data_IF_990431642958
#
_entry.id   IF_990431642958
#
_cell.length_a   1.000
_cell.length_b   1.000
_cell.length_c   1.000
_cell.angle_alpha   90.00
_cell.angle_beta   90.00
_cell.angle_gamma   90.00
#
_symmetry.space_group_name_H-M   'P 1'
#
loop_
_entity.id
_entity.type
_entity.pdbx_description
1 polymer ?
#
# COMPACT_ATOMS: atom_id res chain seq x y z
N UNK A 1 -11.79 53.90 -61.88
CA UNK A 1 -11.33 54.39 -61.07
C UNK A 1 -11.81 53.91 -59.49
N UNK A 2 -11.67 52.44 -59.65
CA UNK A 2 -10.70 52.10 -57.93
C UNK A 2 -11.09 52.49 -56.23
N UNK A 3 -11.42 52.04 -55.88
CA UNK A 3 -11.11 50.67 -55.12
C UNK A 3 -11.62 49.67 -54.40
N UNK A 4 -11.00 48.68 -54.08
CA UNK A 4 -11.87 47.38 -53.34
C UNK A 4 -11.53 47.45 -52.20
N UNK A 5 -12.61 47.07 -51.22
CA UNK A 5 -13.24 47.32 -50.11
C UNK A 5 -12.41 46.38 -49.16
N UNK A 6 -11.20 46.73 -48.79
CA UNK A 6 -10.53 45.97 -47.85
C UNK A 6 -11.50 45.16 -46.86
N UNK A 7 -11.72 43.68 -47.08
CA UNK A 7 -12.04 43.00 -46.07
C UNK A 7 -11.52 43.11 -45.36
N UNK A 8 -11.92 43.80 -43.82
CA UNK A 8 -10.96 43.46 -42.94
C UNK A 8 -10.53 41.91 -42.08
N UNK A 9 -9.31 41.24 -42.30
CA UNK A 9 -9.16 40.44 -41.71
C UNK A 9 -9.03 40.87 -39.78
N UNK A 10 -10.24 40.23 -39.27
CA UNK A 10 -10.48 40.61 -38.16
C UNK A 10 -9.15 40.23 -37.34
N UNK A 11 -8.34 40.80 -36.70
CA UNK A 11 -7.20 40.45 -36.07
C UNK A 11 -7.50 39.31 -34.90
N UNK A 12 -6.51 38.42 -35.03
CA UNK A 12 -6.43 37.34 -33.92
C UNK A 12 -6.58 37.69 -32.69
N UNK A 13 -6.32 39.08 -32.13
CA UNK A 13 -6.85 39.30 -30.92
C UNK A 13 -8.43 39.66 -30.42
N UNK A 14 -9.20 40.18 -31.82
CA UNK A 14 -10.55 40.47 -31.24
C UNK A 14 -10.92 39.01 -32.11
N UNK A 15 -10.72 38.24 -32.39
CA UNK A 15 -11.36 36.93 -32.39
C UNK A 15 -11.26 36.16 -31.35
N UNK A 16 -9.89 36.47 -30.26
CA UNK A 16 -9.37 35.91 -29.04
C UNK A 16 -10.76 37.07 -28.33
N UNK A 17 -10.66 37.69 -28.09
CA UNK A 17 -11.59 38.76 -27.17
C UNK A 17 -12.96 39.18 -27.22
N UNK A 18 -13.94 38.11 -28.65
CA UNK A 18 -14.57 37.88 -28.69
C UNK A 18 -15.68 36.51 -28.49
N UNK A 19 -14.26 35.92 -28.30
CA UNK A 19 -14.70 34.45 -28.17
C UNK A 19 -15.62 33.96 -26.70
N UNK A 20 -16.94 33.11 -26.75
CA UNK A 20 -17.44 33.23 -26.35
C UNK A 20 -16.73 32.75 -24.85
N UNK A 21 -16.20 33.08 -23.95
CA UNK A 21 -15.46 32.17 -22.46
C UNK A 21 -16.79 31.44 -22.37
N UNK A 22 -17.05 30.36 -22.42
CA UNK A 22 -17.74 29.33 -21.40
C UNK A 22 -16.79 29.27 -20.56
N UNK A 23 -17.39 30.07 -20.03
CA UNK A 23 -17.79 29.76 -18.51
C UNK A 23 -18.92 28.69 -17.95
N UNK A 24 -18.40 27.26 -18.32
CA UNK A 24 -19.00 25.94 -17.46
C UNK A 24 -19.03 26.64 -16.21
N UNK A 25 -20.02 27.20 -15.67
CA UNK A 25 -20.88 27.38 -14.33
C UNK A 25 -20.46 25.45 -14.03
N UNK A 26 -19.83 25.14 -13.29
CA UNK A 26 -19.89 23.73 -12.95
C UNK A 26 -21.26 24.32 -11.41
N UNK A 27 -22.11 23.64 -11.90
CA UNK A 27 -23.13 23.48 -11.18
C UNK A 27 -23.11 22.14 -10.10
N UNK A 28 -22.36 23.09 -8.93
CA UNK A 28 -22.05 21.72 -7.90
C UNK A 28 -23.29 21.77 -7.39
N UNK A 29 -23.75 20.36 -7.19
CA UNK A 29 -25.21 19.57 -7.14
C UNK A 29 -24.84 19.97 -5.45
N UNK A 30 -25.75 20.49 -4.96
CA UNK A 30 -25.43 20.07 -3.08
C UNK A 30 -26.36 18.89 -3.07
N UNK A 31 -25.82 17.88 -3.19
CA UNK A 31 -26.74 16.25 -2.95
C UNK A 31 -27.06 16.58 -0.88
N UNK A 32 -28.35 16.89 -0.64
CA UNK A 32 -28.58 16.24 0.57
C UNK A 32 -28.30 15.24 0.94
N UNK A 33 -27.78 15.04 1.70
CA UNK A 33 -27.29 13.61 2.45
C UNK A 33 -28.79 12.29 2.12
N UNK A 34 -28.88 11.68 1.67
CA UNK A 34 -29.33 10.61 1.07
C UNK A 34 -29.13 9.57 2.04
N UNK A 35 -30.31 9.53 3.05
CA UNK A 35 -30.71 8.09 4.13
C UNK A 35 -30.44 6.79 3.14
N UNK A 36 -30.21 6.80 2.04
CA UNK A 36 -30.51 5.61 1.25
C UNK A 36 -29.01 4.92 1.32
N UNK A 37 -27.98 6.16 1.12
CA UNK A 37 -26.89 5.37 0.91
C UNK A 37 -25.88 5.07 2.69
N UNK A 38 -26.61 5.22 3.80
CA UNK A 38 -26.56 5.13 5.00
C UNK A 38 -26.93 3.60 5.69
N UNK A 39 -28.16 3.13 5.09
CA UNK A 39 -28.82 1.89 4.62
C UNK A 39 -27.81 1.14 4.13
N UNK A 40 -28.22 1.38 2.66
CA UNK A 40 -26.72 0.37 1.74
C UNK A 40 -25.59 0.01 2.74
N UNK A 41 -24.67 1.20 3.52
CA UNK A 41 -23.44 0.73 3.89
C UNK A 41 -24.12 0.25 5.44
N UNK A 42 -24.92 -0.01 5.95
CA UNK A 42 -25.19 -0.34 7.63
C UNK A 42 -24.84 -2.15 7.70
N UNK A 43 -25.04 -2.86 6.09
CA UNK A 43 -24.60 -4.62 6.89
C UNK A 43 -23.26 -4.05 6.82
N UNK A 44 -22.39 -3.43 5.80
CA UNK A 44 -20.97 -3.36 6.20
C UNK A 44 -20.52 -3.15 7.31
N UNK A 45 -20.90 -1.85 7.70
CA UNK A 45 -20.62 -0.84 9.18
C UNK A 45 -20.66 -1.90 9.89
N UNK A 46 -21.69 -2.92 10.72
CA UNK A 46 -21.66 -3.68 11.67
C UNK A 46 -20.88 -4.63 11.13
N UNK A 47 -20.51 -5.49 10.04
CA UNK A 47 -19.81 -6.20 10.62
C UNK A 47 -17.75 -5.26 10.67
N UNK A 48 -17.54 -4.14 10.48
CA UNK A 48 -16.50 -3.64 10.77
C UNK A 48 -16.70 -3.43 11.59
N UNK A 49 -17.22 -2.84 12.53
CA UNK A 49 -17.39 -2.72 14.08
C UNK A 49 -17.57 -3.58 15.15
N UNK A 50 -17.50 -5.01 14.83
CA UNK A 50 -18.05 -6.20 15.52
C UNK A 50 -16.43 -7.07 15.35
N UNK A 51 -15.94 -6.90 14.12
CA UNK A 51 -14.50 -7.37 13.81
C UNK A 51 -13.19 -6.46 14.09
N UNK A 52 -13.23 -5.64 14.24
CA UNK A 52 -12.31 -4.35 13.88
C UNK A 52 -12.62 -3.48 15.42
N UNK A 53 -13.66 -2.34 15.38
CA UNK A 53 -13.67 -1.48 16.19
C UNK A 53 -13.90 -2.28 17.80
N UNK A 54 -14.61 -2.94 17.69
CA UNK A 54 -14.95 -3.70 19.18
C UNK A 54 -13.48 -4.53 19.62
N UNK A 55 -12.79 -4.96 18.81
CA UNK A 55 -11.13 -5.66 19.21
C UNK A 55 -10.44 -4.88 19.62
N UNK A 56 -10.15 -3.74 18.75
CA UNK A 56 -9.24 -2.71 18.93
C UNK A 56 -9.42 -1.62 20.07
N UNK A 57 -10.63 -1.39 20.35
CA UNK A 57 -11.07 -0.67 22.22
C UNK A 57 -10.87 -1.43 23.26
N UNK A 58 -11.14 -2.83 22.71
CA UNK A 58 -11.23 -4.15 24.20
C UNK A 58 -9.59 -4.11 23.96
N UNK A 59 -8.72 -4.60 23.03
CA UNK A 59 -7.31 -3.95 22.92
C UNK A 59 -6.88 -2.85 23.72
N UNK A 60 -7.22 -1.73 23.82
CA UNK A 60 -6.99 -0.28 24.31
C UNK A 60 -7.34 -0.33 25.65
N UNK A 61 -8.44 -0.95 25.91
CA UNK A 61 -9.02 -0.93 27.33
C UNK A 61 -8.40 -2.23 28.13
N UNK A 62 -7.57 -3.38 27.51
CA UNK A 62 -6.75 -4.41 28.25
C UNK A 62 -5.16 -3.59 28.34
N UNK A 63 -4.89 -2.42 27.69
CA UNK A 63 -3.77 -2.07 28.17
C UNK A 63 -3.50 -1.34 29.07
N UNK A 64 -4.51 -1.11 29.96
CA UNK A 64 -4.44 -0.15 30.96
C UNK A 64 -4.29 -1.33 32.12
N UNK A 65 -4.10 -2.61 32.05
CA UNK A 65 -4.83 -3.33 33.04
C UNK A 65 -2.81 -3.90 32.65
N UNK A 66 -2.70 -4.45 33.87
CA UNK A 66 -0.96 -5.72 33.98
C UNK A 66 -1.73 -7.15 34.76
N UNK A 67 -1.88 -8.18 33.77
CA UNK A 67 -1.72 -9.69 34.14
C UNK A 67 -0.57 -9.92 35.02
N UNK A 68 -0.34 -10.01 36.27
CA UNK A 68 0.17 -10.89 36.87
C UNK A 68 -0.03 -12.27 36.99
N UNK A 69 1.18 -12.84 37.08
CA UNK A 69 1.03 -14.31 37.21
C UNK A 69 0.30 -14.90 38.78
N UNK A 70 0.07 -13.96 39.55
CA UNK A 70 -0.11 -13.93 40.95
C UNK A 70 -0.58 -12.37 41.44
N UNK A 71 -1.97 -12.51 41.56
CA UNK A 71 -2.71 -11.63 42.34
C UNK A 71 -3.61 -11.35 41.13
N UNK A 72 -3.61 -11.06 40.06
CA UNK A 72 -4.46 -11.45 39.35
C UNK A 72 -4.30 -9.99 37.92
N UNK A 73 -5.54 -9.40 37.75
CA UNK A 73 -5.63 -8.32 37.01
C UNK A 73 -5.40 -7.16 37.94
N UNK A 74 -4.48 -6.20 37.73
CA UNK A 74 -4.02 -5.01 38.09
C UNK A 74 -4.43 -4.03 37.39
N UNK A 75 -4.95 -2.79 37.75
CA UNK A 75 -5.55 -1.70 36.49
C UNK A 75 -4.25 -0.92 36.94
N UNK A 76 -3.59 -0.18 36.17
CA UNK A 76 -2.11 0.37 35.91
C UNK A 76 -2.07 1.83 35.27
N UNK A 77 -3.41 1.52 34.69
CA UNK A 77 -3.06 3.33 33.80
C UNK A 77 -2.16 3.50 33.16
N UNK A 78 -1.68 4.14 32.68
CA UNK A 78 -0.14 4.73 31.53
C UNK A 78 0.49 4.10 32.06
N UNK A 79 0.94 3.28 33.13
CA UNK A 79 2.63 2.51 33.74
C UNK A 79 2.70 1.65 32.61
N UNK A 80 2.44 0.81 31.41
CA UNK A 80 2.36 0.08 30.58
C UNK A 80 3.09 0.86 29.55
N UNK A 81 2.52 2.01 29.45
CA UNK A 81 3.27 2.75 28.14
C UNK A 81 4.65 3.06 28.79
N UNK A 82 4.79 4.15 29.88
CA UNK A 82 6.08 4.41 30.63
C UNK A 82 6.96 3.98 30.19
N UNK A 83 7.08 2.45 30.61
CA UNK A 83 7.70 0.85 30.73
C UNK A 83 8.07 0.91 29.43
N UNK A 84 7.17 0.60 28.43
CA UNK A 84 7.59 0.51 27.16
C UNK A 84 8.29 1.62 26.38
N UNK A 85 8.08 2.82 26.67
CA UNK A 85 9.03 3.96 26.05
C UNK A 85 10.15 3.78 26.78
N UNK A 86 10.85 3.32 28.07
CA UNK A 86 11.93 2.70 28.52
C UNK A 86 12.55 1.44 27.85
N UNK A 87 12.01 0.80 27.27
CA UNK A 87 12.62 -0.65 27.11
C UNK A 87 13.42 -0.59 25.63
N UNK A 88 14.54 -0.56 26.14
CA UNK A 88 15.78 -0.47 24.56
C UNK A 88 15.63 -1.47 23.62
N UNK A 89 14.89 -3.07 24.32
CA UNK A 89 14.22 -3.79 23.39
C UNK A 89 13.09 -3.56 22.40
N UNK A 90 11.81 -3.13 23.03
CA UNK A 90 11.00 -2.34 21.97
C UNK A 90 11.90 -1.46 21.19
N UNK A 91 12.48 -0.17 21.33
CA UNK A 91 13.13 0.80 20.35
C UNK A 91 14.15 -0.12 19.54
N UNK A 92 14.86 -1.70 19.89
CA UNK A 92 15.55 -1.92 19.29
C UNK A 92 14.25 -2.67 17.83
N UNK A 93 13.32 -3.23 18.36
CA UNK A 93 12.65 -3.68 17.48
C UNK A 93 12.17 -2.96 16.49
N UNK A 94 11.35 -1.35 16.90
CA UNK A 94 10.90 -0.86 15.70
C UNK A 94 12.00 -0.25 14.77
N UNK A 95 13.74 -0.55 15.48
CA UNK A 95 14.10 -0.15 14.59
C UNK A 95 14.52 -1.00 13.40
N UNK A 96 14.53 -2.11 13.99
CA UNK A 96 13.97 -3.34 12.52
C UNK A 96 13.29 -3.05 12.12
N UNK A 97 11.79 -3.16 12.24
CA UNK A 97 10.57 -3.14 11.47
C UNK A 97 10.79 -1.84 10.41
N UNK A 98 11.45 -0.93 11.30
CA UNK A 98 11.31 0.44 10.46
C UNK A 98 12.67 0.40 9.49
N UNK A 99 13.64 -0.06 9.56
CA UNK A 99 14.77 -0.36 8.42
C UNK A 99 14.09 -1.22 7.44
N UNK A 100 13.58 -2.68 7.77
CA UNK A 100 12.76 -3.06 6.74
C UNK A 100 11.99 -2.75 6.03
N UNK A 101 10.82 -2.16 6.41
CA UNK A 101 10.26 -1.40 5.73
C UNK A 101 10.61 -0.26 4.55
N UNK A 102 11.96 0.33 5.40
CA UNK A 102 12.23 1.65 4.45
C UNK A 102 13.20 1.09 3.00
N UNK A 103 13.84 -0.29 3.35
CA UNK A 103 14.28 -0.38 2.53
C UNK A 103 13.16 -1.78 1.48
N UNK A 104 12.70 -2.60 1.99
CA UNK A 104 11.88 -3.19 1.56
C UNK A 104 10.99 -2.61 0.69
N UNK A 105 10.19 -1.70 0.86
CA UNK A 105 8.90 -0.77 0.13
C UNK A 105 9.70 0.02 -1.03
N UNK A 106 10.73 0.75 -1.58
CA UNK A 106 11.37 1.26 -2.10
C UNK A 106 11.95 0.11 -3.14
N UNK A 107 12.54 -1.04 -2.87
CA UNK A 107 12.98 -2.10 -3.60
C UNK A 107 11.89 -2.67 -4.19
N UNK A 108 10.23 -3.16 -3.46
CA UNK A 108 9.18 -3.84 -3.99
C UNK A 108 8.79 -2.52 -4.65
N UNK A 109 8.44 -1.25 -4.72
CA UNK A 109 7.76 -0.20 -5.47
C UNK A 109 9.14 0.13 -6.68
N UNK A 110 10.28 0.06 -6.93
CA UNK A 110 11.20 -0.47 -8.47
C UNK A 110 10.52 -1.48 -8.76
N UNK A 111 10.63 -2.58 -8.14
CA UNK A 111 10.77 -4.10 -9.19
C UNK A 111 9.42 -3.66 -9.74
N UNK A 112 8.12 -3.37 -9.14
CA UNK A 112 6.99 -3.23 -9.69
C UNK A 112 6.63 -2.45 -10.84
N UNK A 113 7.60 -1.33 -10.30
CA UNK A 113 7.59 -0.28 -11.82
C UNK A 113 8.24 -0.87 -13.16
N UNK A 114 9.42 -1.51 -13.00
CA UNK A 114 10.34 -2.19 -13.76
C UNK A 114 9.91 -3.17 -14.75
N UNK A 115 8.70 -4.06 -13.63
CA UNK A 115 7.78 -4.79 -14.65
C UNK A 115 6.87 -4.69 -15.28
N UNK A 116 5.87 -3.18 -14.75
CA UNK A 116 5.06 -2.62 -15.60
C UNK A 116 5.64 -2.38 -16.77
N UNK A 117 6.66 -1.35 -16.64
CA UNK A 117 7.15 -0.85 -18.16
C UNK A 117 7.91 -1.73 -18.68
N UNK A 118 8.56 -2.74 -18.25
CA UNK A 118 8.42 -4.16 -19.25
C UNK A 118 7.55 -4.55 -19.90
N UNK A 119 6.16 -4.57 -19.49
CA UNK A 119 5.17 -5.25 -19.57
C UNK A 119 4.50 -4.10 -21.04
N UNK A 120 4.60 -2.96 -20.38
CA UNK A 120 4.13 -1.66 -21.38
C UNK A 120 4.89 -1.55 -23.08
N UNK A 121 6.27 -2.03 -22.79
CA UNK A 121 6.95 -2.18 -23.79
C UNK A 121 6.84 -3.36 -24.63
N UNK A 122 6.62 -4.69 -24.14
CA UNK A 122 6.09 -5.79 -24.78
C UNK A 122 5.03 -6.05 -25.55
N UNK A 123 4.57 -4.94 -25.51
CA UNK A 123 2.85 -4.82 -26.14
C UNK A 123 2.43 -5.48 -27.48
N UNK A 124 3.56 -6.74 -27.83
CA UNK A 124 3.56 -7.47 -29.24
C UNK A 124 3.42 -9.06 -28.79
N UNK A 125 4.49 -9.62 -28.26
CA UNK A 125 4.88 -10.67 -28.03
C UNK A 125 4.54 -11.89 -26.41
N UNK A 126 3.97 -12.05 -26.02
CA UNK A 126 3.83 -12.70 -24.72
C UNK A 126 3.14 -12.12 -23.23
N UNK A 127 2.43 -10.88 -23.72
CA UNK A 127 2.00 -10.41 -21.91
C UNK A 127 0.91 -11.44 -21.34
N UNK A 128 0.57 -12.23 -22.08
CA UNK A 128 -0.32 -13.69 -21.23
C UNK A 128 0.48 -14.44 -20.58
N UNK A 129 1.28 -14.43 -20.54
CA UNK A 129 2.57 -15.47 -20.25
C UNK A 129 3.47 -14.72 -18.87
N UNK A 130 3.67 -13.87 -19.19
CA UNK A 130 4.03 -12.57 -17.86
C UNK A 130 3.44 -12.30 -17.01
N UNK A 131 1.99 -12.22 -17.18
CA UNK A 131 1.13 -11.51 -16.21
C UNK A 131 1.21 -12.53 -15.52
N UNK A 132 0.70 -13.87 -15.81
CA UNK A 132 0.43 -15.24 -15.44
C UNK A 132 1.33 -15.87 -14.02
N UNK A 133 3.19 -15.61 -14.91
CA UNK A 133 4.16 -15.82 -14.05
C UNK A 133 4.50 -14.69 -13.13
N UNK A 134 3.84 -13.55 -12.69
CA UNK A 134 3.67 -12.44 -12.15
C UNK A 134 3.10 -12.66 -10.99
N UNK A 135 1.65 -13.31 -11.31
CA UNK A 135 0.44 -13.49 -10.43
C UNK A 135 1.00 -14.92 -9.66
N UNK A 136 1.58 -15.74 -10.29
CA UNK A 136 1.81 -17.12 -9.84
C UNK A 136 2.49 -17.18 -8.49
N UNK A 137 3.51 -16.51 -7.76
CA UNK A 137 4.18 -16.37 -6.78
C UNK A 137 2.90 -15.70 -5.64
N UNK A 138 2.24 -15.46 -5.65
CA UNK A 138 0.81 -14.79 -4.71
C UNK A 138 0.24 -15.99 -4.54
N UNK A 139 -0.21 -16.82 -5.04
CA UNK A 139 -0.99 -18.14 -5.28
C UNK A 139 -0.05 -19.35 -3.68
N UNK A 140 1.17 -18.76 -3.50
CA UNK A 140 2.09 -19.71 -3.14
C UNK A 140 1.55 -18.96 -1.54
N UNK A 141 1.21 -20.12 -0.61
CA UNK A 141 1.16 -19.47 0.55
C UNK A 141 2.20 -19.13 1.47
N UNK A 142 2.53 -17.59 2.58
CA UNK A 142 3.51 -17.73 2.93
C UNK A 142 4.66 -18.88 3.53
N UNK A 143 3.49 -19.46 4.37
CA UNK A 143 4.04 -20.85 5.35
C UNK A 143 4.59 -21.69 4.41
N UNK A 144 4.22 -21.77 2.89
CA UNK A 144 5.26 -22.58 2.14
C UNK A 144 6.66 -21.78 1.69
N UNK A 145 6.46 -20.48 0.83
CA UNK A 145 7.48 -19.96 1.12
C UNK A 145 8.49 -19.58 1.73
N UNK A 146 8.47 -19.80 3.40
CA UNK A 146 9.24 -19.76 4.95
C UNK A 146 9.95 -21.56 4.68
N UNK A 147 8.80 -22.38 4.15
CA UNK A 147 9.20 -23.86 4.52
C UNK A 147 10.31 -24.33 3.30
N UNK A 148 10.12 -23.52 2.10
CA UNK A 148 11.11 -23.62 0.82
C UNK A 148 12.64 -22.79 0.98
N UNK A 149 11.97 -21.63 1.52
CA UNK A 149 13.37 -20.95 2.35
C UNK A 149 14.46 -21.72 3.10
N UNK A 150 13.64 -22.02 4.10
CA UNK A 150 14.33 -23.12 4.91
C UNK A 150 15.16 -24.30 4.46
N UNK A 151 14.53 -24.52 3.42
CA UNK A 151 15.45 -25.74 2.77
C UNK A 151 16.39 -25.34 1.97
N UNK A 152 15.97 -24.36 1.27
CA UNK A 152 16.88 -23.87 0.36
C UNK A 152 18.17 -23.66 1.27
N UNK A 153 18.27 -22.51 2.44
CA UNK A 153 19.71 -22.47 3.62
C UNK A 153 19.41 -23.63 4.10
N UNK A 154 19.20 -24.49 4.39
CA UNK A 154 19.56 -25.97 5.09
C UNK A 154 21.00 -26.64 5.22
N UNK A 155 21.60 -26.75 6.06
CA UNK A 155 23.15 -26.63 6.28
C UNK A 155 23.49 -28.00 5.51
N UNK A 156 22.60 -28.75 5.47
CA UNK A 156 23.26 -30.62 4.77
C UNK A 156 22.65 -30.86 3.32
N UNK A 157 21.72 -29.99 2.76
CA UNK A 157 21.07 -30.21 2.00
C UNK A 157 20.66 -29.25 1.14
N UNK A 158 20.82 -27.74 1.37
CA UNK A 158 20.54 -26.60 1.23
C UNK A 158 21.17 -26.60 -0.38
N UNK A 159 20.05 -25.98 -1.35
CA UNK A 159 20.87 -25.57 -2.71
C UNK A 159 21.78 -24.62 -2.74
N UNK A 160 21.93 -23.86 -1.46
CA UNK A 160 22.77 -22.14 -1.46
C UNK A 160 24.16 -23.14 -0.89
N UNK A 161 24.12 -24.27 -0.16
CA UNK A 161 25.53 -24.86 0.24
C UNK A 161 26.23 -25.27 -0.83
N UNK A 162 25.54 -26.12 -1.30
CA UNK A 162 26.40 -26.87 -2.50
C UNK A 162 26.54 -25.87 -3.55
N UNK A 163 25.88 -25.06 -3.79
CA UNK A 163 26.28 -24.00 -4.81
C UNK A 163 27.45 -23.03 -4.18
N UNK A 164 27.43 -23.05 -3.17
CA UNK A 164 28.86 -22.54 -2.74
C UNK A 164 30.04 -23.10 -2.47
N UNK A 165 30.17 -24.53 -2.15
CA UNK A 165 30.78 -25.40 -2.19
C UNK A 165 31.49 -25.56 -3.40
N UNK A 166 30.56 -25.47 -5.13
CA UNK A 166 30.96 -26.05 -6.54
C UNK A 166 31.21 -24.26 -6.32
N UNK A 167 30.76 -23.26 -6.16
CA UNK A 167 31.62 -21.51 -6.80
C UNK A 167 33.05 -21.96 -5.27
N UNK A 168 33.31 -22.54 -4.86
CA UNK A 168 34.79 -22.52 -3.28
C UNK A 168 34.61 -21.50 -2.83
N UNK A 169 33.81 -20.72 -2.64
CA UNK A 169 33.55 -19.76 -1.90
C UNK A 169 33.51 -20.79 -0.21
N UNK A 170 34.22 -21.03 0.49
CA UNK A 170 34.18 -21.58 1.96
C UNK A 170 33.46 -19.78 2.67
N UNK A 171 32.67 -19.71 3.03
CA UNK A 171 31.28 -18.65 3.65
C UNK A 171 29.93 -19.49 4.32
#
# INVERSE_FOLDING_TARGET
MVLPRRRGMMSATEVVANMPLHSATVRVNKHKADWRGWKFMWPFALVFVFVFVIPILYAIYISFFQKQMIGGTKFVGISNYIRLFHDQQFWSSVGRVALFTAVQVPIMLFLSAAMALALDSMKLHGAKFFRISTFLPYAVPAVVSTLVWGFMYGAKYGLVGSLNDWLGTNL
#
